data_IF_151900347750
#
_entry.id   IF_151900347750
#
_cell.length_a   1.000
_cell.length_b   1.000
_cell.length_c   1.000
_cell.angle_alpha   90.00
_cell.angle_beta   90.00
_cell.angle_gamma   90.00
#
_symmetry.space_group_name_H-M   'P 1'
#
loop_
_entity.id
_entity.type
_entity.pdbx_description
1 polymer ?
#
# COMPACT_ATOMS: atom_id res chain seq x y z
N UNK A 1 -6.42 -5.66 10.43
CA UNK A 1 -6.52 -6.53 9.33
C UNK A 1 -4.85 -6.95 8.98
N UNK A 2 -4.80 -8.28 8.47
CA UNK A 2 -3.28 -8.47 7.91
C UNK A 2 -3.36 -8.72 6.21
N UNK A 3 -2.59 -7.84 5.82
CA UNK A 3 -1.94 -8.07 4.38
C UNK A 3 -1.18 -9.45 3.91
N UNK A 4 -1.56 -10.13 2.82
CA UNK A 4 -0.50 -10.80 1.96
C UNK A 4 -0.42 -10.29 0.94
N UNK A 5 0.24 -10.62 0.21
CA UNK A 5 0.59 -10.03 -1.34
C UNK A 5 1.20 -11.57 -1.82
N UNK A 6 0.29 -12.33 -2.47
CA UNK A 6 1.13 -13.48 -3.41
C UNK A 6 1.52 -14.57 -2.40
N UNK A 7 1.05 -14.43 -1.27
CA UNK A 7 1.24 -15.12 -0.43
C UNK A 7 2.12 -14.91 0.75
N UNK A 8 2.77 -13.48 0.30
CA UNK A 8 3.81 -13.09 1.10
C UNK A 8 3.18 -12.67 2.45
N UNK A 9 3.78 -12.20 3.67
CA UNK A 9 3.32 -11.42 4.74
C UNK A 9 3.42 -9.94 4.70
N UNK A 10 2.82 -9.08 4.39
CA UNK A 10 2.97 -8.09 4.42
C UNK A 10 2.86 -7.09 5.62
N UNK A 11 1.86 -6.85 6.17
CA UNK A 11 1.76 -6.11 7.75
C UNK A 11 0.38 -6.25 7.96
N UNK A 12 0.37 -5.97 9.35
CA UNK A 12 -0.71 -5.18 9.82
C UNK A 12 -1.23 -4.01 9.55
N UNK A 13 -2.44 -3.86 10.33
CA UNK A 13 -3.34 -2.04 9.68
C UNK A 13 -2.69 -1.27 9.53
N UNK A 14 -1.36 -1.00 11.03
CA UNK A 14 -0.62 -0.09 11.00
C UNK A 14 0.48 0.14 10.23
N UNK A 15 1.09 -0.65 10.03
CA UNK A 15 2.03 -0.72 8.84
C UNK A 15 1.66 -0.90 7.34
N UNK A 16 0.72 -1.41 7.41
CA UNK A 16 0.09 -1.03 5.81
C UNK A 16 -0.31 0.23 5.55
N UNK A 17 -0.85 1.47 6.23
CA UNK A 17 -1.48 2.46 6.54
C UNK A 17 -0.34 3.78 6.46
N UNK A 18 1.08 3.26 7.26
CA UNK A 18 1.87 3.87 7.37
C UNK A 18 3.03 3.60 5.40
N UNK A 19 2.79 2.34 5.13
CA UNK A 19 3.36 2.28 3.74
C UNK A 19 2.70 3.21 3.11
N UNK A 20 1.41 2.72 3.19
CA UNK A 20 0.31 3.70 1.72
C UNK A 20 1.21 5.15 1.98
N UNK A 21 1.22 6.09 3.10
CA UNK A 21 1.58 7.12 3.25
C UNK A 21 3.15 7.49 3.15
N UNK A 22 4.04 7.15 3.15
CA UNK A 22 4.99 6.75 2.59
C UNK A 22 5.19 6.66 1.25
N UNK A 23 4.44 5.84 0.42
CA UNK A 23 4.34 5.37 -0.73
C UNK A 23 4.95 3.84 -1.22
N UNK A 24 5.83 3.25 -0.24
CA UNK A 24 6.44 2.23 -0.26
C UNK A 24 5.27 0.90 -0.65
N UNK A 25 4.00 1.38 -0.46
CA UNK A 25 3.13 0.08 -0.81
C UNK A 25 3.01 0.34 -2.59
N UNK A 26 3.22 0.69 -2.71
CA UNK A 26 2.73 1.19 -4.42
C UNK A 26 3.53 0.62 -4.76
N UNK A 27 5.14 0.76 -4.39
CA UNK A 27 6.19 0.24 -4.89
C UNK A 27 6.19 -0.99 -5.00
N UNK A 28 5.61 -1.78 -3.56
CA UNK A 28 5.70 -3.28 -3.40
C UNK A 28 4.61 -3.48 -4.30
N UNK A 29 3.38 -2.93 -4.85
CA UNK A 29 2.21 -3.36 -5.83
C UNK A 29 2.72 -3.82 -7.06
N UNK A 30 3.82 -2.54 -7.56
CA UNK A 30 4.47 -2.48 -8.87
C UNK A 30 5.30 -3.45 -8.93
N UNK A 31 6.08 -4.14 -8.20
CA UNK A 31 7.13 -4.65 -8.10
C UNK A 31 6.73 -6.44 -7.95
N UNK A 32 5.62 -6.55 -7.53
CA UNK A 32 4.70 -7.89 -7.54
C UNK A 32 3.88 -7.93 -8.46
N UNK A 33 3.74 -6.89 -9.60
CA UNK A 33 2.84 -6.81 -10.94
C UNK A 33 1.20 -6.73 -10.21
N UNK A 34 1.30 -6.45 -9.21
CA UNK A 34 -0.49 -6.13 -8.53
C UNK A 34 -0.76 -4.76 -9.20
N UNK A 35 -2.43 -4.81 -9.65
CA UNK A 35 -2.76 -3.62 -10.17
C UNK A 35 -3.57 -3.05 -8.99
N UNK A 36 -3.18 -1.59 -8.15
CA UNK A 36 -3.80 -0.71 -7.66
C UNK A 36 -4.16 0.54 -8.38
N UNK A 37 -5.56 1.26 -8.01
CA UNK A 37 -5.89 2.42 -8.08
C UNK A 37 -4.68 3.61 -7.90
N UNK A 38 -3.82 4.41 -8.71
CA UNK A 38 -3.19 4.99 -7.79
C UNK A 38 -3.85 6.16 -7.72
N UNK A 39 -5.14 6.75 -8.28
CA UNK A 39 -5.53 8.32 -8.04
C UNK A 39 -6.13 8.13 -6.53
N UNK A 40 -6.59 6.63 -6.53
CA UNK A 40 -7.02 6.69 -4.53
C UNK A 40 -5.61 6.78 -3.73
N UNK A 41 -4.98 5.78 -4.27
CA UNK A 41 -3.31 6.01 -3.11
C UNK A 41 -3.06 7.67 -3.50
N UNK A 42 -3.15 8.57 -4.08
CA UNK A 42 -2.69 10.07 -4.23
C UNK A 42 -3.79 10.60 -3.25
N UNK A 43 -4.98 10.46 -3.10
CA UNK A 43 -6.10 11.06 -2.71
C UNK A 43 -5.45 10.24 -1.23
N UNK A 44 -5.15 9.73 -0.48
CA UNK A 44 -5.42 8.94 0.37
C UNK A 44 -4.11 9.58 0.69
N UNK A 45 -3.13 9.80 0.21
CA UNK A 45 -2.14 10.61 0.76
C UNK A 45 -1.85 12.32 0.78
N UNK A 46 -2.98 12.83 0.14
CA UNK A 46 -2.96 14.47 0.27
C UNK A 46 -4.25 14.49 1.32
N UNK A 47 -5.06 13.70 1.46
CA UNK A 47 -6.17 13.88 2.52
C UNK A 47 -5.60 13.37 3.92
N UNK A 48 -4.27 13.04 4.34
CA UNK A 48 -3.48 12.95 5.48
C UNK A 48 -2.14 13.54 5.44
N UNK A 49 -2.22 14.49 4.71
CA UNK A 49 -0.69 15.47 4.56
C UNK A 49 -1.28 16.67 5.09
#
# INVERSE_FOLDING_TARGET
PQLYVKGEFVGGCDIITEMTLSGELDQLFSDKGVAFDKDAAEKIREHNA
#
